data_IF_279770566784
#
_entry.id   IF_279770566784
#
_cell.length_a   1.000
_cell.length_b   1.000
_cell.length_c   1.000
_cell.angle_alpha   90.00
_cell.angle_beta   90.00
_cell.angle_gamma   90.00
#
_symmetry.space_group_name_H-M   'P 1'
#
loop_
_entity.id
_entity.type
_entity.pdbx_description
1 polymer ?
#
# COMPACT_ATOMS: atom_id res chain seq x y z
N UNK A 1 8.03 4.18 30.52
CA UNK A 1 7.16 4.04 29.30
C UNK A 1 7.75 3.52 27.84
N UNK A 2 8.09 2.28 27.69
CA UNK A 2 8.77 1.80 26.54
C UNK A 2 8.13 2.41 24.93
N UNK A 3 8.82 2.32 23.97
CA UNK A 3 7.78 2.63 22.54
C UNK A 3 6.78 1.70 22.35
N UNK A 4 6.98 0.33 22.67
CA UNK A 4 5.48 -0.79 22.55
C UNK A 4 4.16 -0.29 23.69
N UNK A 5 4.46 0.99 24.48
CA UNK A 5 3.21 0.42 25.56
C UNK A 5 2.55 1.93 25.03
N UNK A 6 2.51 2.53 24.27
CA UNK A 6 2.23 3.75 23.46
C UNK A 6 1.19 3.56 22.05
N UNK A 7 1.49 2.58 21.80
CA UNK A 7 0.31 2.03 20.38
C UNK A 7 0.04 0.14 20.09
N UNK A 8 -0.68 -0.22 20.16
CA UNK A 8 -1.25 -1.26 19.71
C UNK A 8 -0.61 -2.31 18.85
N UNK A 9 -0.84 -3.48 18.35
CA UNK A 9 -0.70 -4.26 17.04
C UNK A 9 -2.03 -4.42 16.29
N UNK A 10 -1.71 -4.79 15.03
CA UNK A 10 -2.84 -5.31 14.35
C UNK A 10 -4.19 -5.88 15.03
N UNK A 11 -3.38 -7.02 15.38
CA UNK A 11 -4.43 -8.25 15.88
C UNK A 11 -4.97 -7.43 17.25
N UNK A 12 -4.51 -7.00 18.43
CA UNK A 12 -4.99 -6.27 18.98
C UNK A 12 -6.41 -5.28 18.68
N UNK A 13 -5.91 -4.11 17.72
CA UNK A 13 -6.70 -3.58 17.09
C UNK A 13 -8.28 -4.34 16.23
N UNK A 14 -7.77 -5.38 15.21
CA UNK A 14 -9.06 -6.25 14.64
C UNK A 14 -9.57 -7.31 15.93
N UNK A 15 -9.31 -7.19 16.84
CA UNK A 15 -10.45 -7.93 17.68
C UNK A 15 -11.10 -6.68 18.68
N UNK A 16 -10.35 -5.42 18.98
CA UNK A 16 -11.32 -4.47 18.72
C UNK A 16 -12.55 -3.37 18.13
N UNK A 17 -12.04 -3.85 16.66
CA UNK A 17 -12.84 -3.68 16.04
C UNK A 17 -14.13 -4.39 16.06
N UNK A 18 -13.97 -5.87 16.21
CA UNK A 18 -15.00 -6.54 16.02
C UNK A 18 -15.50 -6.70 17.17
N UNK A 19 -15.09 -5.91 18.09
CA UNK A 19 -16.28 -6.22 19.52
C UNK A 19 -16.89 -5.13 19.22
N UNK A 20 -16.24 -3.85 19.18
CA UNK A 20 -17.07 -2.35 18.25
C UNK A 20 -18.50 -2.77 17.40
N UNK A 21 -18.18 -3.76 16.66
CA UNK A 21 -18.99 -4.21 15.45
C UNK A 21 -19.98 -4.69 15.96
N UNK A 22 -20.03 -5.64 16.80
CA UNK A 22 -20.91 -6.12 17.68
C UNK A 22 -21.63 -5.49 18.39
N UNK A 23 -21.38 -4.69 19.65
CA UNK A 23 -21.73 -3.76 20.54
C UNK A 23 -22.62 -2.76 19.27
N UNK A 24 -22.11 -2.01 18.17
CA UNK A 24 -23.03 -1.03 17.17
C UNK A 24 -23.52 -1.66 16.12
N UNK A 25 -23.96 -2.95 16.64
CA UNK A 25 -24.80 -3.83 15.44
C UNK A 25 -26.14 -2.93 14.93
N UNK A 26 -26.77 -3.11 16.28
CA UNK A 26 -28.12 -2.06 16.16
C UNK A 26 -28.25 -0.48 16.75
N UNK A 27 -27.18 0.20 16.75
CA UNK A 27 -27.06 1.33 17.77
C UNK A 27 -27.32 2.32 16.63
N UNK A 28 -27.37 2.25 15.50
CA UNK A 28 -27.39 3.20 14.35
C UNK A 28 -26.24 4.04 14.21
N UNK A 29 -25.33 3.59 15.05
CA UNK A 29 -24.05 4.46 15.52
C UNK A 29 -22.78 3.85 14.05
N UNK A 30 -21.79 4.79 13.58
CA UNK A 30 -20.92 4.28 12.61
C UNK A 30 -19.30 4.31 13.25
N UNK A 31 -18.91 3.13 12.99
CA UNK A 31 -17.45 2.93 13.17
C UNK A 31 -16.48 3.16 11.89
N UNK A 32 -14.85 4.71 12.40
CA UNK A 32 -14.52 4.99 11.22
C UNK A 32 -12.88 3.88 11.82
N UNK A 33 -12.79 3.00 10.64
CA UNK A 33 -11.26 2.08 10.35
C UNK A 33 -10.60 3.45 9.13
N UNK A 34 -9.50 3.93 10.03
CA UNK A 34 -8.61 5.02 9.49
C UNK A 34 -7.06 3.87 9.21
N UNK A 35 -7.09 3.86 8.03
CA UNK A 35 -5.19 3.10 7.94
C UNK A 35 -4.30 3.79 6.93
N UNK A 36 -2.94 4.72 7.00
CA UNK A 36 -2.57 5.30 6.80
C UNK A 36 -0.86 4.83 6.97
N UNK A 37 -0.19 5.37 5.81
CA UNK A 37 1.52 5.16 5.29
C UNK A 37 1.92 6.36 5.30
N UNK A 38 3.32 6.69 5.75
CA UNK A 38 4.05 7.92 6.14
C UNK A 38 4.37 8.11 4.36
N UNK A 39 4.29 9.00 3.60
CA UNK A 39 4.83 9.37 2.64
C UNK A 39 6.38 9.63 2.36
N UNK A 40 7.44 8.47 1.72
CA UNK A 40 8.05 8.66 1.62
C UNK A 40 8.74 8.32 2.85
N UNK A 41 8.46 7.51 3.18
CA UNK A 41 9.26 7.15 4.22
C UNK A 41 10.62 6.00 4.63
N UNK A 42 10.74 5.24 3.02
CA UNK A 42 11.69 4.78 2.93
C UNK A 42 12.87 5.61 2.20
N UNK A 43 12.61 6.62 1.60
CA UNK A 43 13.27 7.72 1.53
C UNK A 43 14.51 8.55 2.54
N UNK A 44 13.20 8.63 3.75
CA UNK A 44 14.10 9.54 4.89
C UNK A 44 14.80 7.87 5.51
N UNK A 45 14.49 7.09 5.48
CA UNK A 45 15.44 6.06 6.02
C UNK A 45 17.03 5.64 5.19
N UNK A 46 16.59 5.28 3.45
CA UNK A 46 17.71 5.61 3.16
C UNK A 46 19.12 6.97 3.24
N UNK A 47 18.11 8.04 3.31
CA UNK A 47 18.91 9.22 3.33
C UNK A 47 19.49 9.59 4.50
N UNK A 48 18.86 9.26 5.49
CA UNK A 48 19.41 9.77 7.21
C UNK A 48 19.88 9.21 7.95
N UNK A 49 19.62 7.41 7.98
CA UNK A 49 19.89 6.22 8.13
C UNK A 49 18.55 5.71 8.93
N UNK A 50 18.60 4.62 9.30
CA UNK A 50 17.67 3.83 10.36
C UNK A 50 16.89 4.53 11.69
N UNK A 51 18.25 5.35 12.23
CA UNK A 51 18.20 5.94 13.41
C UNK A 51 16.80 7.12 13.36
N UNK A 52 17.00 7.69 12.40
CA UNK A 52 16.00 8.78 11.99
C UNK A 52 14.49 8.35 11.65
N UNK A 53 14.69 7.19 10.84
CA UNK A 53 13.32 6.56 10.60
C UNK A 53 12.68 6.12 12.05
N UNK A 54 13.66 5.60 13.17
CA UNK A 54 12.88 4.78 14.47
C UNK A 54 12.36 6.03 15.06
N UNK A 55 13.25 7.04 14.87
CA UNK A 55 12.62 8.90 15.78
C UNK A 55 11.53 9.01 15.31
N UNK A 56 11.43 8.72 13.63
CA UNK A 56 10.13 9.62 13.05
C UNK A 56 9.16 8.55 13.23
N UNK A 57 9.23 7.49 13.51
CA UNK A 57 8.02 6.45 13.81
C UNK A 57 7.67 7.11 15.11
N UNK A 58 8.44 6.87 15.91
CA UNK A 58 8.32 7.68 17.48
C UNK A 58 7.60 8.95 17.54
N UNK A 59 7.93 9.73 16.99
CA UNK A 59 7.42 11.10 16.88
C UNK A 59 6.22 11.09 15.99
N UNK A 60 5.71 9.75 15.47
CA UNK A 60 4.39 9.75 14.29
C UNK A 60 3.61 9.10 15.74
N UNK A 61 3.65 8.46 16.55
CA UNK A 61 2.92 7.54 17.30
C UNK A 61 2.40 8.62 18.31
N UNK A 62 3.25 9.44 18.68
CA UNK A 62 2.73 10.18 19.81
C UNK A 62 1.70 11.34 19.12
N UNK A 63 2.35 11.81 18.01
CA UNK A 63 1.41 12.24 17.30
C UNK A 63 -0.11 12.15 16.54
N UNK A 64 0.21 10.45 16.41
CA UNK A 64 -1.11 10.17 16.28
C UNK A 64 -2.11 10.38 17.78
N UNK A 65 -1.62 9.40 19.12
CA UNK A 65 -2.25 9.65 20.04
C UNK A 65 -2.53 11.25 20.36
N UNK A 66 -2.21 12.12 20.34
CA UNK A 66 -2.42 13.76 20.57
C UNK A 66 -3.48 14.23 19.29
N UNK A 67 -4.18 13.38 18.59
CA UNK A 67 -4.96 13.55 17.66
C UNK A 67 -5.84 13.22 17.61
N UNK A 68 -5.96 12.06 18.23
CA UNK A 68 -7.14 11.28 18.74
C UNK A 68 -7.65 11.50 19.97
N UNK A 69 -9.34 11.13 20.33
CA UNK A 69 -9.68 11.28 21.65
C UNK A 69 -9.73 9.92 22.68
N UNK A 70 -9.54 10.18 23.83
CA UNK A 70 -9.02 9.13 24.92
C UNK A 70 -9.74 7.72 24.33
N UNK A 71 -11.28 7.86 23.75
CA UNK A 71 -11.96 6.94 23.49
C UNK A 71 -11.66 6.12 22.37
N UNK A 72 -10.64 6.82 21.22
CA UNK A 72 -10.53 5.96 20.00
C UNK A 72 -9.14 5.03 20.49
N UNK A 73 -8.91 4.20 19.53
CA UNK A 73 -7.31 3.39 19.09
C UNK A 73 -6.67 3.13 18.21
N UNK A 74 -5.35 3.48 18.55
CA UNK A 74 -4.14 3.54 17.85
C UNK A 74 -3.41 2.31 17.55
N UNK A 75 -3.03 1.68 16.46
CA UNK A 75 -2.41 0.56 16.22
C UNK A 75 -1.21 1.23 15.14
N UNK A 76 -0.13 0.14 15.27
CA UNK A 76 0.88 0.00 14.38
C UNK A 76 1.36 -0.92 13.77
N UNK A 77 1.11 -1.37 12.66
CA UNK A 77 0.75 -2.75 11.76
C UNK A 77 1.92 -2.98 11.14
N UNK A 78 3.48 -2.67 11.44
CA UNK A 78 4.45 -2.86 10.69
C UNK A 78 5.05 -1.60 9.81
N UNK A 79 6.49 -1.91 9.37
CA UNK A 79 6.67 -0.61 8.66
C UNK A 79 6.37 0.86 8.84
N UNK A 80 5.58 1.44 8.59
CA UNK A 80 5.29 2.70 8.42
C UNK A 80 3.97 3.07 8.38
N UNK A 81 3.63 1.96 8.18
CA UNK A 81 1.58 1.32 8.50
C UNK A 81 1.14 1.47 9.67
N UNK A 82 0.49 2.63 9.80
CA UNK A 82 -0.81 2.80 11.18
C UNK A 82 -1.94 2.76 11.11
N UNK A 83 -2.29 2.89 12.12
CA UNK A 83 -4.17 2.69 12.13
C UNK A 83 -4.51 3.54 12.79
N UNK A 84 -6.48 3.99 12.95
CA UNK A 84 -6.56 4.45 14.33
C UNK A 84 -8.46 4.38 13.94
N UNK A 85 -9.05 4.11 15.39
CA UNK A 85 -10.27 3.35 15.14
C UNK A 85 -10.79 4.37 16.31
N UNK A 86 -12.09 4.63 15.34
CA UNK A 86 -13.17 5.59 15.78
C UNK A 86 -14.33 5.40 16.05
N UNK A 87 -14.66 4.65 17.64
CA UNK A 87 -15.59 3.78 18.00
C UNK A 87 -16.94 4.14 17.85
N UNK A 88 -17.55 5.31 17.56
CA UNK A 88 -18.95 6.26 17.72
C UNK A 88 -18.83 7.59 17.28
N UNK A 89 -19.46 7.63 16.20
CA UNK A 89 -19.91 8.57 14.82
C UNK A 89 -21.10 8.46 14.46
N UNK A 90 -22.10 9.69 14.68
CA UNK A 90 -23.61 9.36 14.45
C UNK A 90 -23.72 10.07 12.74
N UNK A 91 -22.56 9.76 11.58
CA UNK A 91 -22.91 9.94 10.61
C UNK A 91 -20.97 9.61 9.55
N UNK A 92 -21.39 9.18 8.69
CA UNK A 92 -19.75 9.13 7.26
C UNK A 92 -19.41 9.99 7.57
N UNK A 93 -19.95 11.58 7.35
CA UNK A 93 -19.80 12.73 7.64
C UNK A 93 -18.76 13.38 8.70
N UNK A 94 -19.17 12.76 9.81
CA UNK A 94 -18.58 13.29 11.13
C UNK A 94 -17.26 12.51 11.22
N UNK A 95 -17.25 11.08 10.57
CA UNK A 95 -15.73 10.05 10.16
C UNK A 95 -15.08 10.68 9.21
N UNK A 96 -15.48 11.32 8.39
CA UNK A 96 -14.83 11.40 7.11
C UNK A 96 -14.14 12.88 7.50
N UNK A 97 -14.63 14.19 8.89
CA UNK A 97 -14.11 15.19 9.03
C UNK A 97 -13.51 15.02 10.49
N UNK A 98 -13.55 13.54 11.19
CA UNK A 98 -12.29 12.96 12.19
C UNK A 98 -10.98 12.86 11.37
N UNK A 99 -10.96 12.11 10.11
CA UNK A 99 -10.32 11.37 9.37
C UNK A 99 -8.97 12.54 8.90
N UNK A 100 -10.13 13.33 8.06
CA UNK A 100 -9.14 15.10 7.68
C UNK A 100 -8.45 15.62 8.37
N UNK A 101 -8.91 15.88 9.96
CA UNK A 101 -8.52 16.24 10.98
C UNK A 101 -7.32 15.79 11.79
N UNK A 102 -7.39 14.26 11.57
CA UNK A 102 -6.27 13.57 11.77
C UNK A 102 -5.11 13.85 11.10
N UNK A 103 -5.20 13.56 9.71
CA UNK A 103 -4.36 13.33 8.40
C UNK A 103 -3.84 14.70 8.69
N UNK A 104 -4.23 16.14 9.00
CA UNK A 104 -3.62 17.55 8.46
C UNK A 104 -2.84 17.47 9.94
N UNK A 105 -3.14 16.89 11.24
CA UNK A 105 -2.77 17.09 12.36
C UNK A 105 -1.25 16.27 12.02
N UNK A 106 -1.57 15.07 11.78
CA UNK A 106 -0.26 14.06 11.32
C UNK A 106 0.61 14.70 10.22
N UNK A 107 0.41 15.46 9.02
CA UNK A 107 1.18 15.94 8.36
C UNK A 107 1.90 17.12 8.70
N UNK A 108 1.56 17.84 10.00
CA UNK A 108 2.15 19.04 10.55
C UNK A 108 3.46 18.70 10.29
N UNK A 109 4.51 20.13 9.91
CA UNK A 109 5.55 19.83 10.18
C UNK A 109 6.48 19.07 11.38
N UNK A 110 7.37 18.40 11.62
CA UNK A 110 7.86 18.26 12.42
C UNK A 110 9.68 19.13 13.08
N UNK A 111 9.69 19.38 14.01
CA UNK A 111 10.79 19.82 14.81
C UNK A 111 11.60 19.03 14.42
N UNK A 112 12.83 19.25 14.00
CA UNK A 112 14.06 18.48 14.18
C UNK A 112 14.79 19.01 15.38
N UNK A 113 15.84 18.41 16.22
CA UNK A 113 16.42 18.91 17.37
C UNK A 113 18.00 19.81 16.81
N UNK A 114 17.56 19.80 15.41
CA UNK A 114 19.12 20.98 14.41
C UNK A 114 18.16 22.53 14.35
N UNK A 115 16.61 22.47 14.65
CA UNK A 115 16.11 23.70 14.31
C UNK A 115 15.30 23.89 12.92
N UNK A 116 15.60 22.26 12.08
CA UNK A 116 14.60 22.25 10.75
C UNK A 116 13.65 21.67 10.61
N UNK A 117 12.58 22.09 9.72
CA UNK A 117 11.26 21.24 9.64
C UNK A 117 11.18 20.07 8.48
N UNK A 118 11.30 18.52 9.05
CA UNK A 118 10.77 17.68 8.25
C UNK A 118 9.33 17.84 7.74
N UNK A 119 8.54 17.91 6.42
CA UNK A 119 7.20 17.48 6.23
C UNK A 119 7.39 16.25 5.47
N UNK A 120 6.51 15.16 6.47
CA UNK A 120 6.00 14.23 5.92
C UNK A 120 4.93 14.20 5.41
N UNK A 121 4.12 13.59 4.50
CA UNK A 121 2.99 13.33 3.82
C UNK A 121 2.55 12.42 4.49
N UNK A 122 0.89 12.44 4.48
CA UNK A 122 0.15 11.26 5.11
C UNK A 122 -0.93 10.85 3.66
N UNK A 123 -0.48 9.47 3.25
CA UNK A 123 -1.58 9.09 2.81
C UNK A 123 -2.59 8.07 3.35
N UNK A 124 -3.85 8.49 3.52
CA UNK A 124 -4.56 7.56 4.51
C UNK A 124 -6.16 7.00 3.67
N UNK A 125 -6.56 6.13 3.90
CA UNK A 125 -7.57 5.58 3.75
C UNK A 125 -8.85 5.51 4.96
N UNK A 126 -9.75 5.61 4.52
CA UNK A 126 -10.79 5.38 5.77
C UNK A 126 -11.97 4.31 5.09
N UNK A 127 -12.40 3.16 6.37
CA UNK A 127 -13.19 2.34 5.82
C UNK A 127 -14.30 2.83 7.19
N UNK A 128 -15.91 2.97 6.33
CA UNK A 128 -16.75 3.23 7.90
C UNK A 128 -17.86 1.79 7.78
N UNK A 129 -17.91 1.01 9.16
CA UNK A 129 -18.95 0.38 9.39
C UNK A 129 -20.13 0.98 10.10
N UNK A 130 -20.81 0.46 9.16
CA UNK A 130 -21.75 -0.69 8.27
C UNK A 130 -21.72 -0.08 7.13
N UNK A 131 -21.16 1.17 6.45
CA UNK A 131 -21.56 1.24 5.18
C UNK A 131 -20.39 0.82 4.28
N UNK A 132 -19.40 -0.01 4.31
CA UNK A 132 -18.54 -0.51 3.40
C UNK A 132 -18.32 -1.79 3.74
N UNK A 133 -18.71 -2.26 5.22
CA UNK A 133 -18.43 -3.82 5.72
C UNK A 133 -19.55 -4.34 6.50
N UNK A 134 -19.78 -5.22 6.93
CA UNK A 134 -20.14 -6.03 7.94
C UNK A 134 -18.89 -6.69 8.39
N UNK A 135 -17.82 -6.77 8.17
CA UNK A 135 -16.72 -7.76 9.08
C UNK A 135 -15.78 -7.02 8.90
N UNK A 136 -14.46 -7.03 10.14
CA UNK A 136 -13.37 -6.57 10.29
C UNK A 136 -12.73 -6.79 9.59
N UNK A 137 -12.10 -7.86 8.65
CA UNK A 137 -10.97 -8.23 7.93
C UNK A 137 -11.53 -7.42 6.76
N UNK A 138 -12.64 -7.59 6.55
CA UNK A 138 -13.42 -6.59 4.90
C UNK A 138 -13.26 -5.08 5.38
N UNK A 139 -13.38 -4.68 6.42
CA UNK A 139 -13.60 -3.22 6.62
C UNK A 139 -12.01 -3.09 6.49
N UNK A 140 -10.91 -3.80 7.20
CA UNK A 140 -9.69 -3.34 6.85
C UNK A 140 -8.79 -3.37 5.41
N UNK A 141 -9.31 -4.56 4.31
CA UNK A 141 -8.82 -4.69 2.91
C UNK A 141 -9.99 -3.45 2.42
N UNK A 142 -11.09 -2.81 2.34
CA UNK A 142 -11.56 -1.68 1.82
C UNK A 142 -10.68 -0.28 2.56
N UNK A 143 -10.23 -0.30 3.90
CA UNK A 143 -9.51 1.16 3.87
C UNK A 143 -8.09 1.03 3.37
N UNK A 144 -7.46 -0.40 3.62
CA UNK A 144 -5.88 -0.57 2.64
C UNK A 144 -6.63 0.21 1.14
N UNK A 145 -7.72 -0.01 0.83
CA UNK A 145 -7.87 0.08 -0.82
C UNK A 145 -7.77 1.78 -1.08
N UNK A 146 -8.60 2.36 0.40
CA UNK A 146 -8.41 3.50 0.02
C UNK A 146 -7.44 4.33 0.07
N UNK A 147 -6.41 3.78 1.42
CA UNK A 147 -4.97 4.37 1.42
C UNK A 147 -4.33 3.97 -0.20
N UNK A 148 -4.57 3.31 -0.57
CA UNK A 148 -3.64 3.03 -2.12
C UNK A 148 -4.31 4.11 -2.74
N UNK A 149 -5.53 4.37 -2.90
CA UNK A 149 -5.83 5.43 -3.72
C UNK A 149 -5.46 6.79 -3.55
N UNK A 150 -5.23 7.16 -2.12
CA UNK A 150 -4.17 8.52 -1.72
C UNK A 150 -3.28 8.59 -2.09
N UNK A 151 -2.23 7.07 -1.94
CA UNK A 151 -0.82 7.33 -2.51
C UNK A 151 -0.31 7.43 -4.01
N UNK A 152 -1.62 7.00 -4.92
CA UNK A 152 -1.36 7.02 -6.48
C UNK A 152 -2.59 8.65 -6.84
N UNK A 153 -3.01 9.15 -6.18
CA UNK A 153 -4.01 10.13 -6.27
C UNK A 153 -3.01 11.35 -5.75
N UNK A 154 -1.82 11.40 -5.84
CA UNK A 154 -0.77 12.61 -5.35
C UNK A 154 0.02 12.86 -3.65
N UNK A 155 -0.50 11.76 -3.20
CA UNK A 155 0.13 11.28 -1.48
C UNK A 155 -0.55 12.71 -0.72
N UNK A 156 -0.38 12.45 0.91
CA UNK A 156 -0.88 13.11 1.24
C UNK A 156 -2.28 14.18 1.46
N UNK A 157 -3.49 12.60 1.61
CA UNK A 157 -4.68 12.60 1.18
C UNK A 157 -5.11 11.83 2.27
N UNK A 158 -6.71 11.89 2.45
CA UNK A 158 -7.68 11.18 2.85
C UNK A 158 -8.90 10.75 1.96
N UNK A 159 -8.60 9.55 1.27
CA UNK A 159 -9.99 9.19 0.92
C UNK A 159 -10.53 7.91 1.29
N UNK A 160 -11.94 8.03 1.04
CA UNK A 160 -13.09 7.35 2.22
C UNK A 160 -13.35 6.19 0.95
N UNK A 161 -13.63 4.89 0.93
CA UNK A 161 -13.35 4.06 0.55
C UNK A 161 -15.28 4.07 0.10
N UNK A 162 -15.69 3.93 -1.58
CA UNK A 162 -16.96 4.29 -1.94
C UNK A 162 -17.16 2.66 -2.56
N UNK A 163 -17.89 1.93 -1.93
CA UNK A 163 -18.62 0.61 -2.54
C UNK A 163 -18.70 0.39 -4.13
N UNK A 164 -18.40 -0.99 -4.14
CA UNK A 164 -19.39 -1.86 -5.91
C UNK A 164 -18.75 -2.13 -6.53
N UNK A 165 -18.32 -0.98 -7.34
CA UNK A 165 -17.77 -0.74 -8.44
C UNK A 165 -16.20 -1.43 -8.81
N UNK A 166 -15.69 -1.11 -7.89
CA UNK A 166 -14.51 -1.06 -7.83
C UNK A 166 -13.70 -2.50 -7.09
N UNK A 167 -14.60 -3.58 -6.95
CA UNK A 167 -14.31 -4.43 -5.64
C UNK A 167 -13.99 -5.59 -6.97
N UNK A 168 -14.76 -5.68 -8.09
CA UNK A 168 -14.87 -6.43 -8.96
C UNK A 168 -13.29 -6.40 -9.60
N UNK A 169 -12.96 -5.13 -9.77
CA UNK A 169 -11.21 -4.85 -10.68
C UNK A 169 -10.27 -5.89 -9.31
N UNK A 170 -10.71 -6.00 -8.33
CA UNK A 170 -9.02 -6.63 -7.35
C UNK A 170 -9.61 -8.16 -7.55
N UNK A 171 -10.47 -8.75 -7.83
CA UNK A 171 -10.57 -10.34 -7.93
C UNK A 171 -10.44 -10.49 -9.46
N UNK A 172 -10.54 -10.00 -10.40
CA UNK A 172 -10.09 -10.41 -11.92
C UNK A 172 -8.42 -10.63 -11.89
N UNK A 173 -8.09 -11.90 -12.60
CA UNK A 173 -6.72 -12.38 -12.53
C UNK A 173 -6.32 -11.10 -13.01
N UNK A 174 -5.21 -10.55 -13.16
CA UNK A 174 -4.34 -9.82 -13.88
C UNK A 174 -4.13 -10.53 -15.12
N UNK A 175 -4.08 -10.00 -16.23
CA UNK A 175 -4.64 -10.49 -17.36
C UNK A 175 -3.51 -9.11 -18.38
N UNK A 176 -2.75 -9.50 -19.16
CA UNK A 176 -1.84 -8.59 -19.78
C UNK A 176 -1.97 -9.33 -21.37
N UNK A 177 -3.65 -9.06 -21.78
CA UNK A 177 -4.06 -9.45 -22.87
C UNK A 177 -4.45 -8.57 -24.11
N UNK A 178 -4.58 -7.21 -23.95
CA UNK A 178 -4.53 -5.93 -24.55
C UNK A 178 -3.56 -5.86 -25.69
N UNK A 179 -3.81 -5.36 -26.82
CA UNK A 179 -2.90 -4.65 -27.96
C UNK A 179 -1.97 -3.59 -27.49
N UNK A 180 -2.67 -2.99 -25.77
CA UNK A 180 -1.78 -2.05 -25.25
C UNK A 180 -0.59 -2.11 -23.97
N UNK A 181 -0.87 -3.51 -24.12
CA UNK A 181 0.14 -3.74 -23.27
C UNK A 181 1.44 -4.93 -23.74
N UNK A 182 1.45 -4.51 -25.29
CA UNK A 182 2.53 -5.50 -26.08
C UNK A 182 3.15 -4.63 -26.56
N UNK A 183 4.82 -4.90 -26.51
CA UNK A 183 6.00 -3.92 -26.59
C UNK A 183 6.04 -4.27 -28.14
N UNK A 184 5.58 -5.05 -28.64
CA UNK A 184 5.81 -5.79 -29.98
C UNK A 184 7.76 -6.53 -30.02
N UNK A 185 8.12 -7.10 -28.90
CA UNK A 185 9.18 -7.81 -28.68
C UNK A 185 8.93 -9.26 -28.19
N UNK A 186 8.27 -9.60 -28.96
CA UNK A 186 7.77 -11.42 -28.51
C UNK A 186 8.51 -11.85 -27.04
N UNK A 187 9.99 -11.62 -26.97
CA UNK A 187 10.89 -12.01 -25.63
C UNK A 187 9.71 -11.41 -24.48
N UNK A 188 9.37 -10.23 -24.43
CA UNK A 188 9.11 -9.04 -23.55
C UNK A 188 7.74 -9.68 -23.20
N UNK A 189 7.22 -10.05 -24.79
CA UNK A 189 5.64 -9.84 -24.32
C UNK A 189 5.17 -11.45 -23.50
N UNK A 190 5.79 -11.91 -23.78
CA UNK A 190 6.02 -13.23 -22.90
C UNK A 190 6.42 -13.50 -21.61
N UNK A 191 7.73 -12.28 -20.87
CA UNK A 191 7.87 -12.08 -19.73
C UNK A 191 6.93 -11.54 -19.25
N UNK A 192 6.23 -10.49 -19.44
CA UNK A 192 5.30 -9.63 -19.13
C UNK A 192 3.82 -10.70 -18.82
N UNK A 193 3.63 -11.42 -19.65
CA UNK A 193 2.68 -12.69 -19.00
C UNK A 193 2.88 -13.62 -18.34
N UNK A 194 4.32 -14.20 -18.11
CA UNK A 194 4.44 -14.56 -17.02
C UNK A 194 4.92 -13.93 -15.87
N UNK A 195 5.07 -12.52 -15.53
CA UNK A 195 5.08 -11.84 -14.53
C UNK A 195 3.11 -11.65 -14.12
N UNK A 196 2.29 -11.78 -14.79
CA UNK A 196 1.13 -11.67 -14.67
C UNK A 196 0.90 -12.79 -14.16
N UNK A 197 0.82 -14.10 -14.50
CA UNK A 197 0.81 -15.20 -13.90
C UNK A 197 1.54 -16.21 -12.70
N UNK A 198 2.22 -15.52 -12.41
CA UNK A 198 3.28 -15.19 -11.28
C UNK A 198 2.07 -14.65 -10.01
N UNK A 199 1.78 -13.30 -9.99
CA UNK A 199 0.93 -12.28 -9.50
C UNK A 199 0.04 -13.26 -9.28
N UNK A 200 -0.66 -13.41 -9.99
CA UNK A 200 -2.04 -14.40 -10.01
C UNK A 200 -2.18 -15.39 -9.25
N UNK A 201 -0.96 -16.76 -9.31
CA UNK A 201 -0.44 -17.52 -8.67
C UNK A 201 -0.38 -17.25 -7.38
N UNK A 202 0.21 -16.13 -6.95
CA UNK A 202 0.43 -16.04 -5.65
C UNK A 202 -0.87 -15.23 -5.38
N UNK A 203 -1.85 -14.46 -5.37
CA UNK A 203 -2.95 -14.14 -5.38
C UNK A 203 -4.27 -15.11 -5.45
N UNK A 204 -4.26 -15.86 -5.48
CA UNK A 204 -4.83 -17.27 -5.57
C UNK A 204 -4.25 -18.00 -3.92
N UNK A 205 -3.24 -18.30 -4.22
CA UNK A 205 -2.65 -18.90 -3.00
C UNK A 205 -2.85 -18.55 -1.67
N UNK A 206 -2.72 -17.14 -1.62
CA UNK A 206 -3.29 -16.14 -0.43
C UNK A 206 -5.05 -16.15 -0.44
N UNK A 207 -5.25 -16.71 -1.44
CA UNK A 207 -6.46 -16.32 -1.14
C UNK A 207 -7.48 -17.88 -1.10
N UNK A 208 -6.85 -18.91 -1.30
CA UNK A 208 -7.63 -20.23 -0.71
C UNK A 208 -6.75 -20.72 0.03
N UNK A 209 -4.96 -20.27 0.90
CA UNK A 209 -4.50 -21.14 1.44
C UNK A 209 -3.96 -19.64 2.63
N UNK A 210 -3.79 -18.96 3.52
CA UNK A 210 -3.28 -17.97 3.85
C UNK A 210 -2.54 -18.09 4.63
N UNK A 211 -2.10 -18.90 5.65
CA UNK A 211 -1.83 -19.46 6.22
C UNK A 211 -0.18 -19.95 5.74
N UNK A 212 -0.32 -20.79 4.65
CA UNK A 212 0.49 -21.15 4.10
C UNK A 212 2.09 -20.11 3.70
N UNK A 213 2.47 -19.18 4.79
CA UNK A 213 3.60 -18.47 4.91
C UNK A 213 5.30 -18.98 3.76
N UNK A 214 5.34 -20.31 3.60
CA UNK A 214 6.81 -20.58 3.26
C UNK A 214 6.36 -20.84 2.17
N UNK A 215 5.30 -21.02 1.54
CA UNK A 215 4.93 -21.05 0.32
C UNK A 215 4.94 -19.88 -0.58
N UNK A 216 4.11 -18.80 0.14
CA UNK A 216 4.02 -17.53 -0.24
C UNK A 216 5.17 -16.81 -0.49
N UNK A 217 6.33 -17.14 0.61
CA UNK A 217 7.26 -16.56 0.72
C UNK A 217 8.02 -17.25 -0.85
N UNK A 218 8.08 -18.31 -0.85
CA UNK A 218 8.65 -18.64 -2.20
C UNK A 218 8.35 -18.43 -3.46
N UNK A 219 6.56 -18.28 -3.24
CA UNK A 219 6.07 -17.73 -4.63
C UNK A 219 6.86 -16.15 -4.64
N UNK A 220 6.68 -15.50 -3.90
CA UNK A 220 7.24 -14.16 -3.83
C UNK A 220 8.22 -13.96 -4.08
N UNK A 221 9.51 -14.96 -3.56
CA UNK A 221 10.64 -14.82 -3.99
C UNK A 221 11.41 -15.17 -5.73
N UNK A 222 9.93 -16.13 -6.09
CA UNK A 222 10.71 -16.11 -7.37
C UNK A 222 9.61 -15.17 -8.26
N UNK A 223 8.45 -13.94 -8.02
CA UNK A 223 8.24 -12.89 -8.29
C UNK A 223 9.37 -11.67 -8.66
N UNK A 224 9.98 -11.69 -7.37
CA UNK A 224 11.21 -10.84 -7.23
C UNK A 224 12.32 -11.32 -8.49
N UNK A 225 12.53 -12.42 -8.20
CA UNK A 225 13.59 -12.97 -8.85
C UNK A 225 13.18 -12.69 -10.61
N UNK A 226 12.22 -13.26 -10.78
CA UNK A 226 11.47 -12.65 -12.13
C UNK A 226 11.36 -11.66 -12.51
N UNK A 227 11.35 -10.81 -12.23
CA UNK A 227 11.11 -9.32 -11.89
C UNK A 227 12.58 -8.53 -12.46
N UNK A 228 13.68 -9.23 -11.64
CA UNK A 228 14.88 -8.54 -11.82
C UNK A 228 15.55 -9.21 -13.14
N UNK A 229 14.91 -10.19 -13.60
CA UNK A 229 15.55 -11.07 -14.77
C UNK A 229 14.52 -10.10 -15.92
N UNK A 230 13.71 -9.93 -16.18
CA UNK A 230 13.30 -8.76 -17.08
C UNK A 230 13.63 -7.81 -16.88
N UNK A 231 13.84 -6.60 -15.77
CA UNK A 231 14.97 -5.22 -16.19
C UNK A 231 15.77 -5.56 -16.46
N UNK A 232 16.94 -6.58 -16.40
CA UNK A 232 18.20 -6.75 -17.26
C UNK A 232 17.97 -6.90 -18.16
N UNK A 233 17.05 -7.95 -18.52
CA UNK A 233 16.60 -8.08 -20.51
C UNK A 233 16.34 -7.00 -21.27
N UNK A 234 15.32 -5.80 -20.80
CA UNK A 234 14.58 -4.64 -20.92
C UNK A 234 16.31 -4.12 -21.00
N UNK A 235 17.19 -3.34 -19.80
CA UNK A 235 18.63 -2.51 -19.87
C UNK A 235 19.37 -3.07 -20.95
N UNK A 236 19.52 -4.38 -20.97
CA UNK A 236 20.59 -4.87 -22.30
C UNK A 236 20.07 -4.18 -23.85
N UNK A 237 18.69 -4.65 -23.62
CA UNK A 237 17.71 -4.31 -24.94
C UNK A 237 17.81 -2.93 -25.46
N UNK A 238 17.67 -2.19 -24.07
CA UNK A 238 17.89 -0.67 -24.15
C UNK A 238 19.47 -0.39 -24.84
N UNK A 239 20.51 -0.58 -23.74
CA UNK A 239 21.75 -0.51 -24.07
C UNK A 239 22.15 -1.15 -25.48
N UNK A 240 21.37 -2.02 -26.45
CA UNK A 240 22.03 -2.73 -27.90
C UNK A 240 21.59 -1.49 -28.50
N UNK A 241 20.16 -1.10 -28.38
CA UNK A 241 19.38 0.13 -29.54
C UNK A 241 19.77 1.63 -29.28
N UNK A 242 20.39 2.11 -27.83
CA UNK A 242 20.92 3.13 -27.60
C UNK A 242 19.39 3.85 -27.25
N UNK A 243 19.10 3.38 -26.87
CA UNK A 243 17.61 3.73 -26.46
C UNK A 243 17.98 5.27 -25.56
N UNK A 244 17.00 6.63 -26.06
CA UNK A 244 17.43 8.19 -25.17
C UNK A 244 17.55 7.90 -23.70
N UNK A 245 16.37 6.93 -23.37
CA UNK A 245 16.03 7.00 -22.13
C UNK A 245 16.13 5.94 -21.10
N UNK A 246 17.06 5.31 -21.32
CA UNK A 246 17.86 4.26 -20.68
C UNK A 246 17.82 4.47 -19.33
N UNK A 247 18.65 5.19 -19.08
CA UNK A 247 18.64 5.91 -17.48
C UNK A 247 17.64 6.30 -16.24
N UNK A 248 16.83 7.22 -17.17
CA UNK A 248 15.25 7.32 -16.53
C UNK A 248 14.53 6.11 -16.36
N UNK A 249 14.68 4.96 -17.52
CA UNK A 249 14.15 3.63 -17.59
C UNK A 249 14.23 2.99 -16.15
N UNK A 250 16.00 2.80 -16.26
CA UNK A 250 16.86 2.15 -15.21
C UNK A 250 16.19 2.68 -13.91
N UNK A 251 16.04 3.91 -13.68
CA UNK A 251 16.15 4.30 -12.75
C UNK A 251 14.72 4.33 -12.32
N UNK A 252 13.29 3.84 -12.60
CA UNK A 252 12.10 3.51 -12.18
C UNK A 252 12.25 2.00 -11.89
N UNK A 253 13.25 1.15 -12.65
CA UNK A 253 13.63 -0.55 -12.44
C UNK A 253 13.62 -0.52 -10.93
N UNK A 254 14.65 0.22 -10.58
CA UNK A 254 14.99 0.53 -9.26
C UNK A 254 14.09 0.99 -8.05
N UNK A 255 13.25 2.05 -8.47
CA UNK A 255 12.35 2.34 -7.37
C UNK A 255 11.12 1.22 -7.46
N UNK A 256 10.73 0.56 -8.38
CA UNK A 256 9.77 -0.35 -8.52
C UNK A 256 10.32 -1.58 -7.68
N UNK A 257 11.23 -2.24 -7.57
CA UNK A 257 12.35 -3.19 -7.09
C UNK A 257 12.32 -3.16 -5.55
N UNK A 258 12.14 -1.39 -4.91
CA UNK A 258 12.14 -1.19 -3.55
C UNK A 258 11.22 -1.42 -2.76
N UNK A 259 9.86 -1.11 -3.63
CA UNK A 259 8.51 -0.89 -3.07
C UNK A 259 8.12 -2.44 -3.14
N UNK A 260 8.27 -2.97 -4.11
CA UNK A 260 8.25 -4.51 -4.50
C UNK A 260 8.56 -4.77 -3.24
N UNK A 261 10.06 -4.97 -2.73
CA UNK A 261 10.55 -5.71 -1.65
C UNK A 261 10.07 -5.51 -0.52
N UNK A 262 9.48 -3.78 -0.14
CA UNK A 262 9.06 -3.54 0.53
C UNK A 262 7.74 -4.00 1.11
N UNK A 263 6.98 -4.56 -0.03
CA UNK A 263 5.52 -5.21 -0.25
C UNK A 263 5.87 -6.47 0.53
N UNK A 264 6.67 -6.91 0.34
CA UNK A 264 6.97 -8.57 0.78
C UNK A 264 6.24 -8.72 2.33
N UNK A 265 6.69 -7.84 3.46
CA UNK A 265 6.33 -8.25 4.73
C UNK A 265 4.67 -7.93 4.42
N UNK A 266 4.00 -7.46 4.07
CA UNK A 266 2.66 -6.73 4.34
C UNK A 266 2.06 -8.20 2.96
N UNK A 267 2.48 -8.71 1.91
CA UNK A 267 1.85 -9.57 1.31
C UNK A 267 1.86 -10.95 2.26
N UNK A 268 3.19 -11.78 2.55
CA UNK A 268 3.80 -13.07 2.53
C UNK A 268 3.31 -12.89 4.29
N UNK A 269 3.50 -11.84 5.14
CA UNK A 269 2.32 -12.38 6.39
C UNK A 269 0.92 -12.11 6.62
N UNK A 270 -0.07 -12.39 5.62
CA UNK A 270 -1.28 -12.83 5.00
C UNK A 270 -2.44 -11.60 5.73
N UNK A 271 -1.45 -9.88 5.56
CA UNK A 271 -1.87 -9.40 6.08
C UNK A 271 -3.01 -8.51 5.16
N UNK A 272 -2.60 -8.48 3.91
CA UNK A 272 -3.50 -7.35 3.04
C UNK A 272 -3.36 -7.77 1.66
N UNK A 273 -4.30 -8.65 1.13
CA UNK A 273 -4.83 -9.02 -0.06
C UNK A 273 -5.20 -7.63 -1.40
N UNK A 274 -5.30 -6.33 -0.45
CA UNK A 274 -5.36 -5.16 -1.30
C UNK A 274 -3.99 -4.96 -1.93
N UNK A 275 -3.05 -5.30 -1.09
CA UNK A 275 -0.77 -5.12 -1.42
C UNK A 275 -1.42 -6.18 -2.96
N UNK A 276 -1.40 -6.64 -3.47
CA UNK A 276 -2.27 -7.33 -4.86
C UNK A 276 -2.47 -6.65 -6.04
N UNK A 277 -3.78 -5.26 -5.17
CA UNK A 277 -4.25 -4.40 -6.13
C UNK A 277 -2.86 -3.46 -6.36
N UNK A 278 -2.03 -3.32 -5.40
CA UNK A 278 -0.70 -1.88 -5.70
C UNK A 278 0.39 -2.84 -6.54
N UNK A 279 0.82 -4.13 -6.68
CA UNK A 279 1.44 -4.77 -7.22
C UNK A 279 1.08 -4.90 -8.71
N UNK A 280 -0.42 -5.36 -8.89
CA UNK A 280 -1.00 -5.42 -10.64
C UNK A 280 -1.16 -3.85 -10.97
N UNK A 281 -1.83 -3.13 -10.13
CA UNK A 281 -1.67 -1.61 -11.10
C UNK A 281 -0.49 -0.95 -11.29
N UNK A 282 0.91 -1.46 -10.32
CA UNK A 282 2.43 -1.19 -11.13
C UNK A 282 2.61 -1.63 -12.10
N UNK A 283 2.55 -2.90 -12.15
CA UNK A 283 3.21 -3.85 -13.21
C UNK A 283 2.70 -3.29 -14.65
N UNK A 284 1.17 -3.15 -14.82
CA UNK A 284 0.43 -2.55 -15.78
C UNK A 284 0.56 -1.43 -16.23
N UNK A 285 1.21 -0.47 -15.09
CA UNK A 285 1.26 0.87 -15.33
C UNK A 285 2.57 0.89 -16.18
N UNK A 286 3.69 0.82 -15.39
CA UNK A 286 4.98 0.17 -16.02
C UNK A 286 5.20 -0.23 -17.28
N UNK A 287 4.35 -1.11 -17.86
CA UNK A 287 4.41 -2.40 -18.89
C UNK A 287 3.83 -0.82 -19.75
N UNK A 288 2.22 -0.26 -19.43
CA UNK A 288 1.85 0.95 -20.23
C UNK A 288 2.56 1.84 -20.99
N UNK A 289 3.24 2.46 -19.78
CA UNK A 289 3.84 4.04 -20.20
C UNK A 289 5.62 3.85 -20.25
N UNK A 290 6.06 2.61 -20.02
CA UNK A 290 7.40 2.60 -20.56
C UNK A 290 8.38 1.51 -20.92
N UNK A 291 7.61 0.16 -20.61
CA UNK A 291 7.77 -0.89 -21.56
C UNK A 291 7.33 -0.80 -23.42
N UNK A 292 5.86 -0.40 -23.50
CA UNK A 292 5.16 0.06 -24.73
C UNK A 292 6.15 0.82 -25.43
N UNK A 293 6.00 2.44 -25.22
CA UNK A 293 7.03 3.03 -25.62
C UNK A 293 8.41 2.89 -25.65
N UNK A 294 9.40 1.87 -25.12
CA UNK A 294 10.15 1.57 -25.45
C UNK A 294 10.47 0.33 -26.34
N UNK A 295 9.50 -0.22 -26.24
CA UNK A 295 9.00 -1.67 -27.12
C UNK A 295 9.05 -0.90 -29.25
N UNK A 296 8.58 -0.36 -28.54
CA UNK A 296 7.56 0.79 -30.28
C UNK A 296 8.91 1.52 -30.50
N UNK A 297 10.08 1.87 -29.67
CA UNK A 297 11.65 2.25 -30.14
C UNK A 297 12.40 1.58 -30.46
N UNK A 298 12.72 0.40 -30.12
CA UNK A 298 13.43 -0.89 -30.45
C UNK A 298 13.01 -1.73 -31.73
N UNK A 299 11.87 -1.23 -32.14
CA UNK A 299 10.88 -2.11 -33.25
C UNK A 299 11.09 -1.25 -34.74
N UNK A 300 11.55 0.08 -34.57
CA UNK A 300 11.51 0.88 -35.74
C UNK A 300 12.99 0.91 -36.48
#
# INVERSE_FOLDING_TARGET
MSFHDLISDRETLLHRLSELMEQHRYSGKFIGLLLFDLDGYGVIREKFGEQAGDSLLKLMTERLRLSIRDQDFNARFGGDTFAALLPEHESVRTVAFAAERIRKKLAQPLRLAEGGGLVVGISMGVAIYPENAGEADRLLTVAESAMYDSKTSGRNMCTIYRGASRERADILPLAIRGEEAMTGIAELDDQHRELAERVNDLYDLMRIDPENRPKAEAMYDELVRFTEFHFHNESRMMGEAAYPMAEAHDREHRFLLEELRALESRIVAGVELHSFRMLKDWLVDHIEKADVPMGQYLTK
#
